data_IF_817735777498
#
_entry.id   IF_817735777498
#
_cell.length_a   1.000
_cell.length_b   1.000
_cell.length_c   1.000
_cell.angle_alpha   90.00
_cell.angle_beta   90.00
_cell.angle_gamma   90.00
#
_symmetry.space_group_name_H-M   'P 1'
#
loop_
_entity.id
_entity.type
_entity.pdbx_description
1 polymer ?
#
# COMPACT_ATOMS: atom_id res chain seq x y z
N UNK A 1 0.12 -12.05 19.52
CA UNK A 1 -0.64 -11.39 18.96
C UNK A 1 -0.35 -9.99 19.56
N UNK A 2 0.33 -8.97 18.50
CA UNK A 2 0.83 -7.49 18.76
C UNK A 2 -0.52 -6.83 18.66
N UNK A 3 -0.34 -6.60 20.01
CA UNK A 3 -1.78 -5.33 19.92
C UNK A 3 -1.11 -4.06 20.39
N UNK A 4 -1.60 -2.92 19.39
CA UNK A 4 -1.37 -1.36 18.84
C UNK A 4 -2.33 -0.54 18.54
N UNK A 5 -2.32 0.80 19.11
CA UNK A 5 -3.57 1.86 18.72
C UNK A 5 -4.19 1.38 17.72
N UNK A 6 -3.33 0.99 16.40
CA UNK A 6 -3.91 0.42 15.18
C UNK A 6 -4.79 -0.32 15.09
N UNK A 7 -4.59 -1.49 15.83
CA UNK A 7 -5.49 -3.58 16.45
C UNK A 7 -6.59 -2.28 16.87
N UNK A 8 -6.48 -1.56 17.92
CA UNK A 8 -7.71 -1.03 18.69
C UNK A 8 -8.42 -0.14 17.75
N UNK A 9 -7.98 0.80 17.20
CA UNK A 9 -8.67 1.25 16.18
C UNK A 9 -9.38 0.75 14.82
N UNK A 10 -9.27 -0.03 14.76
CA UNK A 10 -9.69 -0.44 13.10
C UNK A 10 -10.28 -1.99 13.23
N UNK A 11 -10.01 -2.67 14.69
CA UNK A 11 -10.50 -4.08 14.98
C UNK A 11 -10.22 -5.10 14.09
N UNK A 12 -8.84 -4.85 13.90
CA UNK A 12 -7.77 -6.05 13.47
C UNK A 12 -7.44 -6.94 14.61
N UNK A 13 -6.73 -8.11 14.49
CA UNK A 13 -6.05 -9.08 15.05
C UNK A 13 -4.14 -8.82 15.11
N UNK A 14 -3.70 -8.25 13.92
CA UNK A 14 -2.73 -7.73 13.62
C UNK A 14 -2.36 -6.74 13.25
N UNK A 15 -1.24 -6.36 13.24
CA UNK A 15 -0.85 -4.42 12.72
C UNK A 15 -0.06 -4.69 11.26
N UNK A 16 -0.97 -5.07 10.35
CA UNK A 16 -0.56 -5.35 9.41
C UNK A 16 -1.62 -5.19 8.42
N UNK A 17 -1.50 -4.21 7.22
CA UNK A 17 -2.29 -3.92 6.20
C UNK A 17 -1.87 -4.31 4.63
N UNK A 18 -2.73 -4.32 4.01
CA UNK A 18 -2.43 -4.58 2.37
C UNK A 18 -3.35 -3.56 1.83
N UNK A 19 -2.41 -2.28 1.69
CA UNK A 19 -2.91 -0.81 0.63
C UNK A 19 -3.20 -1.20 -0.01
N UNK A 20 -4.25 -0.11 -0.81
CA UNK A 20 -5.12 -0.17 -1.89
C UNK A 20 -4.18 -0.25 -3.16
N UNK A 21 -3.97 -1.57 -4.11
CA UNK A 21 -3.44 -1.65 -5.63
C UNK A 21 -3.95 -1.31 -7.03
N UNK A 22 -4.31 -0.90 -7.73
CA UNK A 22 -4.66 -0.84 -8.90
C UNK A 22 -4.51 -2.33 -9.42
N UNK A 23 -5.84 -2.93 -10.03
CA UNK A 23 -5.63 -3.98 -10.74
C UNK A 23 -5.53 -5.01 -9.64
N UNK A 24 -4.84 -5.33 -8.49
CA UNK A 24 -4.64 -6.15 -7.41
C UNK A 24 -5.02 -5.99 -6.22
N UNK A 25 -5.97 -5.21 -5.57
CA UNK A 25 -6.99 -5.06 -4.62
C UNK A 25 -8.25 -4.90 -5.05
N UNK A 26 -8.56 -6.51 -4.94
CA UNK A 26 -10.08 -7.39 -5.48
C UNK A 26 -10.06 -8.05 -4.28
N UNK A 27 -11.52 -8.38 -4.58
CA UNK A 27 -12.21 -8.99 -3.07
C UNK A 27 -11.64 -10.55 -2.94
N UNK A 28 -11.02 -11.53 -3.67
CA UNK A 28 -10.42 -12.30 -3.43
C UNK A 28 -9.04 -12.04 -2.63
N UNK A 29 -7.80 -11.33 -2.96
CA UNK A 29 -6.82 -10.80 -2.22
C UNK A 29 -7.27 -10.38 -0.62
N UNK A 30 -8.55 -9.29 -0.66
CA UNK A 30 -8.85 -8.55 0.50
C UNK A 30 -9.76 -9.50 1.30
N UNK A 31 -10.17 -10.28 0.99
CA UNK A 31 -10.76 -11.59 1.75
C UNK A 31 -10.12 -12.23 2.69
N UNK A 32 -9.09 -12.77 1.77
CA UNK A 32 -7.64 -13.62 2.32
C UNK A 32 -7.02 -13.21 3.49
N UNK A 33 -6.34 -11.60 3.09
CA UNK A 33 -6.14 -10.79 4.06
C UNK A 33 -7.02 -10.34 5.27
N UNK A 34 -8.40 -9.93 5.08
CA UNK A 34 -8.84 -9.79 6.25
C UNK A 34 -9.15 -11.24 7.45
N UNK A 35 -9.34 -12.42 6.40
CA UNK A 35 -9.49 -13.79 6.99
C UNK A 35 -8.17 -14.36 7.90
N UNK A 36 -6.97 -13.39 7.70
CA UNK A 36 -6.25 -13.59 8.35
C UNK A 36 -5.66 -12.30 9.55
N UNK A 37 -6.43 -12.12 9.61
CA UNK A 37 -6.78 -11.30 10.76
C UNK A 37 -6.12 -9.66 10.50
N UNK A 38 -5.67 -9.13 8.71
CA UNK A 38 -5.15 -7.85 8.98
C UNK A 38 -5.77 -7.15 8.36
N UNK A 39 -5.34 -5.82 7.20
CA UNK A 39 -6.75 -5.14 7.16
C UNK A 39 -6.35 -4.68 6.07
N UNK A 40 -7.06 -5.33 4.84
CA UNK A 40 -6.97 -5.28 3.07
C UNK A 40 -8.27 -4.35 2.83
N UNK A 41 -8.04 -4.22 1.87
CA UNK A 41 -8.40 -2.62 0.74
C UNK A 41 -8.54 -3.11 -0.94
N UNK A 42 -10.11 -2.96 -0.95
CA UNK A 42 -10.28 -3.18 -2.35
C UNK A 42 -10.57 -1.65 -2.79
N UNK A 43 -9.52 -1.75 -4.14
CA UNK A 43 -9.00 -0.37 -4.84
C UNK A 43 -10.67 0.07 -5.73
N UNK A 44 -10.93 0.96 -5.60
CA UNK A 44 -12.30 1.38 -5.92
C UNK A 44 -12.15 2.07 -7.20
N UNK A 45 -11.02 2.49 -8.18
CA UNK A 45 -10.69 2.81 -8.93
C UNK A 45 -10.24 1.58 -10.44
N UNK A 46 -10.03 0.87 -9.50
CA UNK A 46 -10.27 -0.54 -10.07
C UNK A 46 -11.23 -1.19 -11.24
N UNK A 47 -12.65 -0.81 -10.27
CA UNK A 47 -13.83 -0.84 -10.85
C UNK A 47 -14.38 0.29 -11.47
N UNK A 48 -14.64 -0.14 -12.97
CA UNK A 48 -15.07 0.76 -13.83
C UNK A 48 -16.04 1.43 -13.55
N UNK A 49 -17.02 1.33 -13.02
CA UNK A 49 -17.99 2.19 -12.29
C UNK A 49 -18.33 2.35 -10.57
N UNK A 50 -19.38 2.97 -10.33
CA UNK A 50 -19.64 2.62 -8.60
C UNK A 50 -20.43 1.68 -8.45
N UNK A 51 -21.09 1.10 -9.68
CA UNK A 51 -22.24 -0.13 -9.24
C UNK A 51 -21.51 -1.56 -9.09
N UNK A 52 -19.86 -1.28 -10.17
CA UNK A 52 -19.01 -2.41 -10.37
C UNK A 52 -18.18 -2.24 -8.89
N UNK A 53 -18.12 -1.34 -8.55
CA UNK A 53 -17.44 -1.00 -7.11
C UNK A 53 -18.44 -1.78 -5.86
N UNK A 54 -19.86 -1.18 -5.96
CA UNK A 54 -20.87 -1.81 -5.20
C UNK A 54 -20.36 -3.77 -5.41
N UNK A 55 -20.72 -3.86 -6.44
CA UNK A 55 -20.79 -5.25 -6.67
C UNK A 55 -19.56 -6.19 -6.02
N UNK A 56 -18.34 -5.94 -6.24
CA UNK A 56 -17.00 -6.28 -5.79
C UNK A 56 -16.98 -6.01 -4.27
N UNK A 57 -17.95 -4.97 -3.18
CA UNK A 57 -17.89 -5.18 -2.23
C UNK A 57 -18.77 -5.73 -1.68
N UNK A 58 -20.22 -6.09 -2.17
CA UNK A 58 -20.43 -6.90 -1.96
C UNK A 58 -20.13 -9.07 -1.96
N UNK A 59 -19.12 -9.12 -3.04
CA UNK A 59 -19.00 -10.06 -3.42
C UNK A 59 -17.67 -10.41 -2.29
N UNK A 60 -16.59 -9.29 -1.60
CA UNK A 60 -16.30 -9.75 -0.79
C UNK A 60 -16.23 -9.96 0.48
N UNK A 61 -17.64 -9.30 1.21
CA UNK A 61 -18.33 -9.77 2.26
C UNK A 61 -18.89 -11.24 2.10
N UNK A 62 -19.32 -11.97 0.55
CA UNK A 62 -19.56 -13.24 0.66
C UNK A 62 -18.09 -13.95 1.63
N UNK A 63 -17.19 -13.60 1.02
CA UNK A 63 -15.72 -14.06 1.44
C UNK A 63 -15.29 -14.43 2.90
N UNK A 64 -15.60 -13.36 3.87
CA UNK A 64 -15.22 -12.40 4.80
C UNK A 64 -16.39 -12.28 5.82
N UNK A 65 -16.27 -12.00 7.12
CA UNK A 65 -16.91 -11.54 8.08
C UNK A 65 -16.46 -10.64 8.64
N UNK A 66 -15.15 -10.54 8.34
CA UNK A 66 -13.84 -9.58 9.41
C UNK A 66 -13.44 -8.26 8.79
N UNK A 67 -13.04 -7.30 9.24
CA UNK A 67 -13.24 -6.39 8.48
C UNK A 67 -12.17 -5.70 7.19
N UNK A 68 -12.92 -4.94 6.66
CA UNK A 68 -11.84 -4.39 5.53
C UNK A 68 -12.50 -3.14 4.63
N UNK A 69 -11.94 -2.45 4.18
CA UNK A 69 -11.46 -1.22 3.98
C UNK A 69 -11.56 -1.07 2.21
N UNK A 70 -12.39 0.16 1.71
CA UNK A 70 -12.03 0.18 0.11
C UNK A 70 -10.64 1.27 0.44
N UNK A 71 -10.09 1.53 -1.08
CA UNK A 71 -9.01 2.44 -0.88
C UNK A 71 -9.73 3.53 -2.74
N UNK A 72 -9.55 4.62 -2.26
CA UNK A 72 -9.96 5.58 -2.86
C UNK A 72 -9.00 6.62 -3.54
N UNK A 73 -8.21 6.51 -4.12
CA UNK A 73 -7.01 7.08 -4.50
C UNK A 73 -7.38 8.84 -5.53
N UNK A 74 -6.88 9.94 -4.56
CA UNK A 74 -7.60 11.21 -5.30
C UNK A 74 -6.00 11.58 -6.72
N UNK A 75 -6.39 11.10 -7.69
CA UNK A 75 -5.30 11.51 -8.61
C UNK A 75 -5.90 12.60 -9.55
N UNK A 76 -4.86 13.67 -9.68
CA UNK A 76 -5.02 14.85 -10.88
C UNK A 76 -5.31 14.31 -12.14
N UNK A 77 -6.19 14.08 -12.72
CA UNK A 77 -6.51 13.34 -14.13
C UNK A 77 -7.58 14.59 -14.80
N UNK A 78 -7.22 14.31 -16.17
CA UNK A 78 -7.82 15.35 -17.25
C UNK A 78 -9.10 14.85 -17.83
N UNK A 79 -9.66 13.77 -16.87
CA UNK A 79 -11.33 13.71 -16.97
C UNK A 79 -11.05 13.10 -15.13
N UNK A 80 -11.44 13.47 -14.62
CA UNK A 80 -11.70 12.88 -12.96
C UNK A 80 -12.86 11.83 -13.01
N UNK A 81 -12.69 10.90 -12.57
CA UNK A 81 -13.45 9.96 -11.90
C UNK A 81 -14.49 10.79 -11.21
N UNK A 82 -15.94 10.03 -11.24
CA UNK A 82 -17.23 10.43 -10.73
C UNK A 82 -17.25 10.43 -9.29
N UNK A 83 -16.13 10.84 -8.18
CA UNK A 83 -15.56 10.75 -6.96
C UNK A 83 -16.95 10.50 -5.84
N UNK A 84 -17.67 11.60 -6.13
CA UNK A 84 -19.09 11.66 -5.11
C UNK A 84 -19.47 10.33 -5.46
N UNK A 85 -19.77 9.78 -6.37
CA UNK A 85 -20.64 8.70 -6.85
C UNK A 85 -19.92 7.17 -6.46
N UNK A 86 -18.70 7.60 -6.33
CA UNK A 86 -17.81 6.40 -5.68
C UNK A 86 -18.14 6.36 -3.85
N UNK A 87 -18.06 7.62 -3.61
CA UNK A 87 -18.07 7.64 -1.85
C UNK A 87 -19.59 7.18 -1.83
N UNK A 88 -20.71 8.07 -2.35
CA UNK A 88 -21.73 7.24 -2.10
C UNK A 88 -21.66 5.78 -1.65
N UNK A 89 -21.36 4.90 -3.13
CA UNK A 89 -21.36 3.68 -3.31
C UNK A 89 -20.98 3.09 -2.17
N UNK A 90 -19.99 3.38 -2.23
CA UNK A 90 -19.01 2.60 -0.29
C UNK A 90 -19.74 2.98 0.89
N UNK A 91 -20.57 4.40 0.99
CA UNK A 91 -21.35 4.10 2.21
C UNK A 91 -22.75 3.77 2.24
N UNK A 92 -23.11 3.51 0.69
CA UNK A 92 -24.38 2.41 0.93
C UNK A 92 -24.00 1.22 1.20
N UNK A 93 -22.81 0.72 0.68
CA UNK A 93 -22.33 -0.78 1.15
C UNK A 93 -22.17 -0.84 1.98
N UNK A 94 -22.34 0.07 3.54
CA UNK A 94 -22.26 0.06 4.70
C UNK A 94 -20.29 0.21 5.25
N UNK A 95 -19.64 -0.26 4.14
CA UNK A 95 -18.29 -0.48 4.71
C UNK A 95 -17.88 0.87 5.62
N UNK A 96 -16.71 0.57 6.69
CA UNK A 96 -16.81 1.62 8.12
C UNK A 96 -15.20 1.65 7.72
N UNK A 97 -14.44 1.46 7.44
CA UNK A 97 -13.03 2.22 6.77
C UNK A 97 -13.00 2.15 5.22
N UNK A 98 -11.84 3.83 5.24
CA UNK A 98 -11.63 4.01 3.62
C UNK A 98 -10.29 4.25 4.11
N UNK A 99 -9.36 3.70 2.82
CA UNK A 99 -8.48 4.58 2.55
C UNK A 99 -7.93 5.39 1.50
N UNK A 100 -7.45 7.04 1.29
CA UNK A 100 -7.39 7.55 0.66
C UNK A 100 -5.79 7.75 0.42
N UNK A 101 -5.84 8.35 -0.28
CA UNK A 101 -4.08 8.56 -1.39
C UNK A 101 -4.10 9.78 -2.42
N UNK A 102 -3.02 10.25 -2.64
CA UNK A 102 -3.02 11.50 -3.81
C UNK A 102 -3.18 12.60 -2.67
N UNK A 103 -4.44 13.40 -3.59
CA UNK A 103 -4.55 14.60 -3.13
C UNK A 103 -5.71 15.16 -1.90
N UNK A 104 -5.16 16.15 -1.58
CA UNK A 104 -6.49 16.82 -0.37
C UNK A 104 -7.74 15.90 -0.20
N UNK A 105 -7.76 15.13 1.07
CA UNK A 105 -8.72 14.15 1.34
C UNK A 105 -9.92 15.07 1.88
N UNK A 106 -10.44 16.77 1.60
CA UNK A 106 -11.26 17.29 2.71
C UNK A 106 -12.37 17.12 2.25
N UNK A 107 -12.54 16.75 1.23
CA UNK A 107 -14.63 16.25 0.31
C UNK A 107 -14.59 14.88 0.63
N UNK A 108 -13.78 13.81 0.73
CA UNK A 108 -13.80 12.82 0.93
C UNK A 108 -14.16 12.73 2.73
N UNK A 109 -13.63 13.06 2.94
CA UNK A 109 -13.78 13.12 4.79
C UNK A 109 -15.33 14.32 5.03
N UNK A 110 -15.48 14.87 4.32
CA UNK A 110 -16.61 15.51 4.58
C UNK A 110 -17.89 14.65 4.35
N UNK A 111 -18.00 13.60 3.68
CA UNK A 111 -18.74 12.61 3.26
C UNK A 111 -18.63 11.27 4.22
N UNK A 112 -17.30 10.70 4.37
CA UNK A 112 -17.56 9.96 4.97
C UNK A 112 -17.95 9.87 6.68
N UNK A 113 -17.01 11.08 7.36
CA UNK A 113 -17.68 10.89 8.64
C UNK A 113 -18.37 11.39 9.53
N UNK A 114 -19.74 11.72 9.14
CA UNK A 114 -20.91 11.62 9.08
C UNK A 114 -21.68 10.24 9.38
N UNK A 115 -21.15 9.50 8.28
CA UNK A 115 -21.67 8.14 8.36
C UNK A 115 -20.31 7.50 9.56
N UNK A 116 -19.63 7.75 10.20
CA UNK A 116 -19.03 7.19 11.06
C UNK A 116 -18.10 5.89 10.48
N UNK A 117 -17.06 6.32 9.16
CA UNK A 117 -16.50 5.91 8.23
C UNK A 117 -14.86 6.14 8.78
N UNK A 118 -13.73 5.32 8.94
CA UNK A 118 -12.86 5.99 9.35
C UNK A 118 -11.89 5.82 8.52
N UNK A 119 -10.73 6.94 8.05
CA UNK A 119 -10.06 6.97 7.08
C UNK A 119 -8.77 7.76 7.57
N UNK A 120 -8.00 6.38 6.92
CA UNK A 120 -6.35 6.15 6.32
C UNK A 120 -6.25 7.11 5.48
N UNK A 121 -5.68 7.63 5.19
CA UNK A 121 -4.78 8.56 4.58
C UNK A 121 -3.36 8.86 4.22
N UNK A 122 -2.43 8.58 2.86
CA UNK A 122 -1.32 7.61 2.72
C UNK A 122 -0.59 9.41 2.27
N UNK A 123 0.38 9.65 3.28
CA UNK A 123 1.58 10.67 3.09
C UNK A 123 2.66 10.34 2.85
N UNK A 124 3.74 11.24 1.96
CA UNK A 124 4.79 10.93 1.39
C UNK A 124 5.58 11.74 2.47
N UNK A 125 4.96 12.58 3.35
CA UNK A 125 5.88 13.77 4.16
C UNK A 125 4.84 13.53 5.74
N UNK A 126 6.27 13.94 6.33
CA UNK A 126 5.70 14.87 7.78
C UNK A 126 4.80 15.95 7.48
N UNK A 127 5.18 16.76 7.18
CA UNK A 127 4.29 18.24 6.27
C UNK A 127 2.92 17.48 5.90
N UNK A 128 3.05 16.84 5.08
CA UNK A 128 1.42 16.26 4.76
C UNK A 128 0.63 15.43 5.61
N UNK A 129 1.53 14.84 6.51
CA UNK A 129 0.72 13.32 7.34
C UNK A 129 0.39 14.41 8.74
N UNK A 130 0.79 15.70 9.18
CA UNK A 130 -0.25 16.91 9.74
C UNK A 130 -1.28 17.09 9.65
N UNK A 131 -1.03 17.55 8.55
CA UNK A 131 -2.28 18.37 7.41
C UNK A 131 -3.50 17.49 7.59
N UNK A 132 -2.82 15.84 6.96
CA UNK A 132 -4.02 14.70 7.12
C UNK A 132 -4.80 14.75 8.68
N UNK A 133 -3.93 14.96 9.21
CA UNK A 133 -4.25 14.55 10.84
C UNK A 133 -5.03 15.89 11.40
N UNK A 134 -4.82 16.84 10.80
CA UNK A 134 -5.83 18.71 11.11
C UNK A 134 -6.98 18.40 10.39
N UNK A 135 -7.09 17.61 9.57
CA UNK A 135 -8.10 17.84 8.64
C UNK A 135 -9.16 16.42 9.15
N UNK A 136 -8.71 15.61 10.69
CA UNK A 136 -9.32 14.73 11.02
C UNK A 136 -9.48 13.40 10.63
N UNK A 137 -8.28 13.11 9.85
CA UNK A 137 -8.18 11.47 9.40
C UNK A 137 -7.78 10.51 10.78
N UNK A 138 -8.34 9.26 10.92
CA UNK A 138 -8.14 8.55 12.07
C UNK A 138 -6.72 7.78 12.08
N UNK A 139 -6.05 7.51 10.80
CA UNK A 139 -4.68 7.52 10.63
C UNK A 139 -4.35 7.89 9.98
N UNK A 140 -2.47 7.50 9.46
CA UNK A 140 -1.85 7.92 8.55
C UNK A 140 -0.97 6.80 8.22
N UNK A 141 -0.85 6.78 6.76
CA UNK A 141 0.20 5.68 6.36
C UNK A 141 1.03 6.57 5.47
N UNK A 142 2.65 6.21 6.32
CA UNK A 142 3.43 7.35 5.76
C UNK A 142 4.18 6.54 4.85
N UNK A 143 4.67 6.53 3.53
CA UNK A 143 5.33 6.20 2.20
C UNK A 143 6.60 6.93 2.11
N UNK A 144 7.32 5.44 2.66
CA UNK A 144 8.78 6.15 2.53
C UNK A 144 9.40 5.91 0.89
N UNK A 145 10.97 6.56 0.49
CA UNK A 145 10.95 6.28 -0.80
C UNK A 145 11.14 4.57 -1.03
N UNK A 146 10.97 3.78 -0.46
CA UNK A 146 11.27 2.42 -0.77
C UNK A 146 10.26 1.83 -1.30
N UNK A 147 9.11 2.82 -1.19
CA UNK A 147 7.57 1.93 -2.22
C UNK A 147 7.60 1.97 -2.99
N UNK A 148 6.41 1.58 -3.27
CA UNK A 148 6.26 1.14 -4.98
C UNK A 148 4.51 2.26 -5.23
N UNK A 149 4.94 2.68 -6.34
CA UNK A 149 4.12 4.02 -7.01
C UNK A 149 4.86 5.22 -6.41
N UNK A 150 4.10 5.83 -6.07
CA UNK A 150 4.55 7.79 -5.88
C UNK A 150 5.10 8.09 -4.94
N UNK A 151 6.59 7.65 -4.21
CA UNK A 151 6.86 7.85 -3.16
C UNK A 151 6.96 9.49 -2.43
N UNK A 152 6.53 10.18 -3.34
CA UNK A 152 6.90 11.67 -3.00
C UNK A 152 8.28 12.38 -3.84
N UNK A 153 8.48 13.29 -3.47
CA UNK A 153 9.59 14.44 -4.60
C UNK A 153 11.18 14.30 -3.82
N UNK A 154 11.00 13.95 -2.08
CA UNK A 154 12.04 14.39 -1.10
C UNK A 154 13.40 13.04 -0.79
N UNK A 155 13.42 11.80 -1.90
CA UNK A 155 13.52 11.03 -1.48
C UNK A 155 13.83 11.23 -0.02
N UNK A 156 12.85 10.42 0.70
CA UNK A 156 13.52 10.52 2.10
C UNK A 156 13.20 8.90 2.32
N UNK A 157 14.09 8.02 2.88
CA UNK A 157 14.06 6.76 3.04
C UNK A 157 12.72 6.45 4.68
N UNK A 158 11.96 5.16 4.32
CA UNK A 158 11.20 4.63 5.48
C UNK A 158 12.18 4.67 6.81
N UNK A 159 13.67 4.52 7.19
CA UNK A 159 14.08 4.40 8.38
C UNK A 159 14.25 6.17 8.85
N UNK A 160 14.32 6.90 8.12
CA UNK A 160 14.01 8.39 9.14
C UNK A 160 12.61 9.59 9.20
N UNK A 161 11.80 9.00 7.60
CA UNK A 161 10.69 9.51 7.91
C UNK A 161 10.14 8.48 8.83
N UNK A 162 10.07 7.44 9.16
CA UNK A 162 8.77 7.00 9.84
C UNK A 162 8.95 7.28 11.27
N UNK A 163 10.30 7.55 11.92
CA UNK A 163 10.51 8.43 13.40
C UNK A 163 9.89 9.72 13.30
N UNK A 164 10.52 10.32 11.75
CA UNK A 164 9.98 11.59 12.43
C UNK A 164 8.91 11.84 12.24
N UNK A 165 7.85 11.26 11.43
CA UNK A 165 6.46 11.68 11.56
C UNK A 165 5.79 10.83 12.94
N UNK A 166 6.39 9.68 13.71
CA UNK A 166 5.77 9.38 14.69
C UNK A 166 6.02 10.02 15.85
N UNK A 167 7.26 10.77 15.77
CA UNK A 167 7.56 12.35 16.96
C UNK A 167 6.24 13.37 16.64
N UNK A 168 6.10 13.63 15.53
CA UNK A 168 4.82 14.35 14.92
C UNK A 168 3.68 14.37 14.97
N UNK A 169 2.98 13.02 15.05
CA UNK A 169 1.87 12.53 15.39
C UNK A 169 1.22 12.03 16.54
N UNK A 170 -0.19 12.38 16.71
CA UNK A 170 -1.25 11.97 17.74
C UNK A 170 -1.38 10.46 17.37
N UNK A 171 -2.11 10.78 15.82
CA UNK A 171 -2.90 9.21 15.65
C UNK A 171 -1.95 8.39 15.52
N UNK A 172 -2.64 7.27 15.10
CA UNK A 172 -2.33 6.23 14.75
C UNK A 172 -1.21 6.29 12.95
N UNK A 173 -0.13 5.51 13.29
CA UNK A 173 1.13 5.66 12.21
C UNK A 173 1.26 4.37 11.38
N UNK A 174 0.76 4.23 10.45
CA UNK A 174 1.33 3.31 9.65
C UNK A 174 2.25 3.61 8.53
N UNK A 175 3.65 2.41 8.89
CA UNK A 175 4.80 2.55 7.84
C UNK A 175 4.48 1.81 6.22
N UNK A 176 4.81 2.68 5.66
CA UNK A 176 4.71 1.96 4.47
C UNK A 176 6.14 2.16 3.40
N UNK A 177 6.34 1.23 2.51
CA UNK A 177 7.67 0.64 2.41
C UNK A 177 8.48 -0.05 2.33
N UNK A 178 9.50 -0.79 1.74
CA UNK A 178 10.41 -1.85 2.13
C UNK A 178 9.79 -2.51 3.14
N UNK A 179 8.60 -3.65 3.10
CA UNK A 179 8.75 -4.11 4.61
C UNK A 179 7.91 -5.67 3.66
N UNK A 180 8.69 -6.45 4.47
CA UNK A 180 8.54 -7.92 3.68
C UNK A 180 8.20 -9.05 4.67
N UNK A 181 8.61 -9.06 5.43
CA UNK A 181 8.64 -10.31 6.74
C UNK A 181 8.72 -9.51 8.20
N UNK A 182 8.65 -10.83 9.20
CA UNK A 182 9.29 -9.89 10.35
C UNK A 182 9.71 -8.72 11.14
N UNK A 183 11.07 -9.06 10.21
CA UNK A 183 12.08 -7.83 10.43
C UNK A 183 11.66 -6.52 10.50
N UNK A 184 11.10 -6.34 8.88
CA UNK A 184 10.81 -4.81 8.85
C UNK A 184 9.55 -4.67 9.89
N UNK A 185 8.39 -5.42 10.01
CA UNK A 185 7.34 -5.20 10.96
C UNK A 185 8.10 -4.81 12.59
N UNK A 186 8.96 -5.63 12.92
CA UNK A 186 9.80 -5.29 14.50
C UNK A 186 10.27 -3.76 14.08
N UNK A 187 11.28 -3.89 12.80
CA UNK A 187 11.82 -2.52 13.08
C UNK A 187 10.63 -1.37 12.84
N UNK A 188 9.80 -1.30 12.28
CA UNK A 188 8.52 -0.27 12.16
C UNK A 188 8.08 0.37 13.27
N UNK A 189 7.72 -0.92 14.06
CA UNK A 189 7.42 -0.97 15.50
C UNK A 189 7.96 0.25 16.45
N UNK A 190 9.52 -0.41 16.39
CA UNK A 190 10.52 -0.06 16.98
C UNK A 190 11.07 1.34 16.48
N UNK A 191 10.25 1.91 15.87
CA UNK A 191 10.63 3.67 15.02
C UNK A 191 9.62 4.35 15.27
N UNK A 192 8.24 3.90 15.90
CA UNK A 192 7.07 4.42 16.50
C UNK A 192 6.31 3.95 15.52
N UNK A 193 5.89 3.48 14.31
CA UNK A 193 5.10 3.16 13.87
C UNK A 193 3.67 2.13 14.77
N UNK A 194 2.55 2.06 14.07
CA UNK A 194 1.53 1.30 15.00
C UNK A 194 0.92 -0.10 14.24
N UNK A 195 1.62 -0.05 12.90
CA UNK A 195 1.28 -0.99 12.01
C UNK A 195 2.69 -0.79 10.59
N UNK A 196 2.37 -1.75 9.71
CA UNK A 196 2.91 -1.40 8.58
C UNK A 196 2.02 -2.07 7.21
N UNK A 197 2.26 -1.24 6.18
CA UNK A 197 1.49 -1.14 4.60
C UNK A 197 2.61 -1.87 3.92
N UNK A 198 1.84 -3.31 3.78
CA UNK A 198 2.66 -3.95 2.82
C UNK A 198 2.05 -3.89 0.90
N UNK A 199 2.75 -3.95 0.13
CA UNK A 199 2.19 -3.61 -1.59
C UNK A 199 2.55 -5.08 -2.41
N UNK A 200 4.20 -4.45 -2.67
CA UNK A 200 4.77 -5.26 -3.43
C UNK A 200 4.48 -7.05 -2.54
N UNK A 201 4.61 -7.41 -1.26
CA UNK A 201 4.68 -8.30 -0.64
C UNK A 201 3.11 -9.20 -1.19
N UNK A 202 2.25 -8.68 -0.85
CA UNK A 202 0.85 -9.15 -1.16
C UNK A 202 0.69 -9.59 -2.62
N UNK A 203 1.12 -8.79 -3.24
CA UNK A 203 1.11 -9.04 -4.48
C UNK A 203 1.73 -10.25 -4.98
N UNK A 204 2.34 -11.04 -4.24
CA UNK A 204 3.60 -12.08 -4.50
C UNK A 204 2.76 -13.18 -3.44
N UNK A 205 1.69 -13.13 -3.57
CA UNK A 205 0.82 -14.16 -2.56
C UNK A 205 -0.31 -15.17 -3.36
N UNK A 206 -0.75 -16.40 -3.03
CA UNK A 206 -1.35 -17.35 -3.77
C UNK A 206 -2.58 -16.59 -4.37
N UNK A 207 -3.06 -15.86 -3.23
CA UNK A 207 -4.85 -15.67 -3.27
C UNK A 207 -4.35 -14.24 -4.34
N UNK A 208 -3.35 -13.35 -4.89
CA UNK A 208 -3.51 -12.14 -5.19
C UNK A 208 -3.81 -12.53 -6.82
N UNK A 209 -4.71 -11.67 -7.61
CA UNK A 209 -4.81 -12.00 -8.58
C UNK A 209 -4.30 -11.72 -10.03
N UNK A 210 -2.80 -11.59 -9.75
CA UNK A 210 -2.49 -11.10 -10.93
C UNK A 210 -1.59 -12.54 -11.52
N UNK A 211 -0.82 -12.97 -13.13
CA UNK A 211 -0.18 -13.92 -13.37
C UNK A 211 0.57 -14.19 -12.68
N UNK A 212 0.67 -15.43 -12.22
CA UNK A 212 1.76 -16.53 -11.87
C UNK A 212 2.73 -16.18 -12.21
N UNK A 213 3.43 -16.00 -13.11
CA UNK A 213 4.64 -15.16 -14.16
C UNK A 213 4.89 -13.75 -13.23
N UNK A 214 4.51 -13.06 -13.07
CA UNK A 214 4.38 -11.58 -12.48
C UNK A 214 4.78 -12.06 -10.91
N UNK A 215 4.17 -13.28 -10.49
CA UNK A 215 4.28 -13.52 -9.20
C UNK A 215 5.90 -14.01 -9.03
N UNK A 216 6.37 -14.68 -10.27
CA UNK A 216 7.66 -15.43 -10.32
C UNK A 216 8.48 -14.45 -10.29
N UNK A 217 8.25 -13.46 -11.25
CA UNK A 217 9.19 -12.47 -11.77
C UNK A 217 9.35 -11.82 -10.41
N UNK A 218 8.81 -11.53 -9.43
CA UNK A 218 8.93 -10.78 -7.94
C UNK A 218 9.59 -11.18 -7.46
N UNK A 219 9.92 -12.88 -6.64
CA UNK A 219 10.24 -13.69 -6.32
C UNK A 219 12.01 -13.90 -6.69
N UNK A 220 12.06 -13.51 -8.10
CA UNK A 220 13.43 -13.56 -8.85
C UNK A 220 14.27 -12.20 -8.51
N UNK A 221 13.65 -11.35 -8.46
CA UNK A 221 13.69 -9.93 -8.61
C UNK A 221 14.88 -9.42 -7.17
N UNK A 222 15.92 -8.77 -7.38
CA UNK A 222 16.59 -8.04 -6.04
C UNK A 222 16.12 -6.52 -5.57
N UNK A 223 17.04 -5.80 -4.95
CA UNK A 223 17.02 -4.99 -4.47
C UNK A 223 16.68 -3.65 -5.65
N UNK A 224 17.69 -3.87 -6.69
CA UNK A 224 18.11 -2.88 -7.50
C UNK A 224 16.72 -3.50 -8.78
N UNK A 225 15.86 -4.05 -9.06
CA UNK A 225 14.89 -4.45 -9.80
C UNK A 225 13.78 -3.30 -10.40
N UNK A 226 14.39 -2.35 -9.49
CA UNK A 226 13.17 -1.55 -10.15
C UNK A 226 14.30 0.15 -10.26
N UNK A 227 13.29 1.04 -10.92
CA UNK A 227 13.45 1.94 -11.87
C UNK A 227 12.15 3.22 -10.78
N UNK A 228 12.84 4.55 -11.02
CA UNK A 228 12.25 5.75 -10.29
C UNK A 228 12.13 6.68 -12.14
N UNK A 229 10.67 6.90 -12.50
CA UNK A 229 10.66 7.53 -13.66
C UNK A 229 9.60 8.80 -12.97
N UNK A 230 9.82 9.80 -13.81
CA UNK A 230 8.67 11.25 -13.93
C UNK A 230 9.35 12.14 -12.74
N UNK A 231 10.78 11.78 -12.79
CA UNK A 231 11.13 13.08 -12.10
C UNK A 231 11.31 13.95 -12.78
N UNK A 232 11.25 14.23 -13.79
CA UNK A 232 11.47 15.52 -14.57
C UNK A 232 10.24 16.08 -14.77
N UNK A 233 8.85 15.38 -14.21
CA UNK A 233 7.14 16.20 -13.86
C UNK A 233 7.12 16.08 -12.58
N UNK A 234 8.15 15.80 -11.60
CA UNK A 234 8.32 16.22 -9.97
C UNK A 234 6.98 15.22 -9.61
N UNK A 235 6.83 14.12 -10.14
CA UNK A 235 5.92 13.34 -9.32
C UNK A 235 6.08 11.77 -10.14
N UNK A 236 7.30 11.37 -8.91
CA UNK A 236 8.23 10.42 -9.31
C UNK A 236 7.12 9.24 -9.12
N UNK A 237 7.90 8.14 -9.47
CA UNK A 237 7.01 6.71 -9.42
C UNK A 237 7.97 5.43 -9.66
N UNK A 238 7.49 4.97 -8.50
CA UNK A 238 8.80 3.76 -8.64
C UNK A 238 8.35 2.45 -9.13
N UNK A 239 8.31 1.91 -10.47
CA UNK A 239 8.34 0.74 -11.04
C UNK A 239 8.82 -0.25 -11.24
N UNK A 240 8.70 -1.70 -11.72
CA UNK A 240 9.79 -2.59 -12.07
C UNK A 240 10.39 -2.14 -12.83
N UNK A 241 11.68 -2.76 -13.26
CA UNK A 241 12.68 -2.17 -13.88
C UNK A 241 12.11 -3.54 -15.33
N UNK A 242 12.30 -2.67 -16.31
CA UNK A 242 11.60 -3.31 -17.81
C UNK A 242 12.25 -2.43 -19.00
N UNK A 243 11.37 -3.11 -20.37
CA UNK A 243 12.06 -2.51 -21.42
C UNK A 243 11.44 -1.19 -21.17
N UNK A 244 9.99 -1.18 -20.76
CA UNK A 244 9.25 0.30 -21.40
C UNK A 244 9.41 1.26 -19.94
N UNK A 245 10.10 0.76 -18.66
CA UNK A 245 10.78 1.92 -17.13
C UNK A 245 11.75 2.71 -18.04
N UNK A 246 12.93 1.58 -19.01
CA UNK A 246 14.16 2.17 -19.19
C UNK A 246 13.84 2.93 -20.72
N UNK A 247 12.99 2.93 -21.24
CA UNK A 247 12.22 3.62 -22.66
C UNK A 247 11.80 4.95 -21.89
N UNK A 248 11.25 5.04 -20.91
CA UNK A 248 10.95 6.25 -20.52
C UNK A 248 11.93 6.89 -19.60
N UNK A 249 12.78 6.78 -18.87
CA UNK A 249 14.02 6.94 -18.56
C UNK A 249 14.82 8.03 -19.27
N UNK A 250 14.95 6.78 -20.85
CA UNK A 250 15.70 7.58 -22.39
C UNK A 250 15.38 8.63 -22.49
N UNK A 251 13.86 8.61 -22.47
CA UNK A 251 13.30 9.90 -23.50
C UNK A 251 13.25 11.09 -22.50
N UNK A 252 12.96 10.45 -21.00
CA UNK A 252 13.09 11.86 -19.66
C UNK A 252 14.94 11.79 -20.03
N UNK A 253 15.32 11.57 -20.13
CA UNK A 253 17.02 11.90 -19.65
C UNK A 253 17.18 12.53 -21.52
N UNK A 254 16.92 13.26 -22.30
CA UNK A 254 16.56 13.57 -23.81
C UNK A 254 15.83 14.61 -23.56
N UNK A 255 15.26 15.16 -22.28
CA UNK A 255 14.39 16.31 -22.26
C UNK A 255 12.70 15.84 -22.77
N UNK A 256 12.48 14.89 -22.65
CA UNK A 256 11.43 14.37 -23.47
C UNK A 256 9.92 14.64 -21.99
N UNK A 257 8.69 15.49 -22.40
CA UNK A 257 7.85 15.99 -21.23
C UNK A 257 6.72 14.47 -21.49
N UNK A 258 6.00 14.85 -20.64
CA UNK A 258 4.61 13.59 -19.94
C UNK A 258 4.23 13.66 -21.56
N UNK A 259 3.80 14.30 -22.25
CA UNK A 259 3.28 14.01 -23.56
C UNK A 259 3.44 12.56 -24.65
N UNK A 260 4.95 12.76 -24.71
CA UNK A 260 6.07 11.66 -25.63
C UNK A 260 6.13 10.28 -24.81
N UNK A 261 5.27 10.14 -23.19
CA UNK A 261 5.26 8.87 -22.33
C UNK A 261 4.15 8.47 -22.60
N UNK A 262 3.01 9.08 -22.50
CA UNK A 262 2.02 9.14 -22.04
C UNK A 262 1.23 7.39 -22.14
N UNK A 263 1.12 7.10 -23.60
CA UNK A 263 1.02 6.49 -24.14
C UNK A 263 2.03 4.79 -23.42
N UNK A 264 3.02 4.95 -23.38
CA UNK A 264 3.96 4.45 -22.94
C UNK A 264 3.43 3.82 -20.91
N UNK A 265 3.18 4.78 -20.53
CA UNK A 265 3.14 4.71 -19.33
C UNK A 265 1.14 4.47 -18.90
N UNK A 266 0.35 4.55 -19.66
CA UNK A 266 -0.73 4.29 -19.59
C UNK A 266 -1.84 2.95 -18.77
N UNK A 267 -2.51 3.01 -17.79
CA UNK A 267 -2.47 2.73 -16.59
C UNK A 267 -3.32 1.60 -17.24
N UNK A 268 -3.45 1.07 -18.77
CA UNK A 268 -4.19 -0.04 -19.52
C UNK A 268 -2.53 -0.33 -20.26
N UNK A 269 -2.47 -0.10 -20.30
CA UNK A 269 -1.03 -1.31 -20.42
C UNK A 269 0.17 -1.83 -19.20
N UNK A 270 -0.65 -1.14 -18.07
CA UNK A 270 0.10 -2.05 -17.03
C UNK A 270 -1.20 -2.75 -16.09
N UNK A 271 -2.16 -2.77 -16.68
CA UNK A 271 -3.43 -4.03 -16.32
C UNK A 271 -3.06 -4.89 -17.27
N UNK A 272 -2.47 -5.01 -18.59
CA UNK A 272 -1.89 -6.00 -19.59
C UNK A 272 -0.91 -7.05 -18.69
N UNK A 273 -0.07 -6.40 -18.39
CA UNK A 273 0.97 -7.07 -17.04
C UNK A 273 0.48 -7.98 -16.48
N UNK A 274 -0.35 -7.62 -15.46
CA UNK A 274 -0.95 -8.57 -14.50
C UNK A 274 -1.79 -9.71 -15.09
N UNK A 275 -2.42 -9.05 -16.61
CA UNK A 275 -3.34 -10.48 -17.10
C UNK A 275 -2.55 -11.42 -18.00
N UNK A 276 -1.30 -10.99 -18.55
CA UNK A 276 -1.25 -12.09 -19.85
C UNK A 276 0.51 -12.49 -19.17
N UNK A 277 1.09 -12.00 -17.90
CA UNK A 277 2.24 -12.37 -17.23
C UNK A 277 3.67 -12.20 -17.98
N UNK A 278 3.40 -11.07 -18.91
CA UNK A 278 4.26 -10.56 -19.08
C UNK A 278 4.96 -8.99 -18.90
N UNK A 279 6.20 -9.52 -18.00
CA UNK A 279 6.84 -7.95 -17.10
C UNK A 279 7.10 -7.18 -17.86
N UNK A 280 7.14 -7.47 -19.22
CA UNK A 280 7.36 -6.16 -20.54
C UNK A 280 6.29 -5.26 -21.15
N UNK A 281 5.10 -6.01 -20.97
CA UNK A 281 3.67 -5.75 -21.60
C UNK A 281 3.35 -3.85 -20.86
N UNK A 282 3.63 -3.62 -20.04
CA UNK A 282 3.55 -2.10 -18.99
C UNK A 282 4.76 -1.59 -18.35
N UNK A 283 4.27 -1.03 -17.73
CA UNK A 283 4.51 0.05 -16.28
C UNK A 283 3.42 -0.78 -15.12
N UNK A 284 4.42 -1.28 -14.58
CA UNK A 284 3.97 -1.76 -13.15
C UNK A 284 4.58 -1.55 -11.71
N UNK A 285 3.75 -1.27 -10.78
CA UNK A 285 4.53 -0.83 -8.87
C UNK A 285 5.24 -2.06 -8.65
N UNK A 286 6.14 -1.51 -8.48
CA UNK A 286 7.30 -2.68 -7.60
C UNK A 286 7.81 -1.84 -6.17
N UNK A 287 8.38 -2.40 -5.48
CA UNK A 287 9.01 -1.82 -4.09
C UNK A 287 10.24 -2.49 -4.32
N UNK A 288 11.85 -1.34 -3.51
CA UNK A 288 12.58 -1.90 -3.30
C UNK A 288 12.99 -3.67 -2.75
N UNK A 289 11.67 -3.66 -1.76
CA UNK A 289 11.27 -4.63 -1.37
C UNK A 289 11.26 -6.06 -1.76
N UNK A 290 11.30 -6.19 -3.02
CA UNK A 290 11.36 -7.30 -3.71
C UNK A 290 12.94 -7.98 -3.70
N UNK A 291 14.29 -7.40 -3.11
CA UNK A 291 15.00 -7.94 -2.72
C UNK A 291 14.86 -8.94 -1.73
N UNK A 292 13.76 -9.34 -0.92
CA UNK A 292 13.38 -9.66 0.30
C UNK A 292 12.04 -10.97 0.17
N UNK A 293 11.48 -10.81 -0.95
CA UNK A 293 10.59 -11.59 -1.65
C UNK A 293 10.84 -12.67 -2.22
N UNK A 294 10.88 -13.83 -1.22
CA UNK A 294 11.68 -15.52 -2.03
C UNK A 294 10.63 -16.54 -1.67
N UNK A 295 9.26 -16.02 -1.72
CA UNK A 295 8.35 -17.56 -1.46
C UNK A 295 6.86 -16.71 -2.31
N UNK A 296 5.93 -17.37 -2.44
CA UNK A 296 4.11 -17.26 -2.61
C UNK A 296 3.46 -17.61 -1.79
N UNK A 297 3.45 -17.24 -0.64
CA UNK A 297 2.84 -18.04 0.22
C UNK A 297 1.28 -17.73 0.46
N UNK A 298 -0.09 -18.15 0.82
CA UNK A 298 -1.15 -17.69 1.09
C UNK A 298 -0.84 -16.13 1.78
N UNK A 299 -1.60 -15.45 1.89
CA UNK A 299 -2.37 -14.62 2.83
C UNK A 299 -1.99 -14.71 4.24
N UNK A 300 -2.69 -16.15 4.72
CA UNK A 300 -2.75 -16.41 5.96
C UNK A 300 -1.42 -16.69 6.84
N UNK A 301 -0.45 -17.64 6.09
CA UNK A 301 0.76 -17.97 5.95
C UNK A 301 2.03 -16.89 6.63
N UNK A 302 1.52 -15.96 5.31
CA UNK A 302 2.25 -14.39 5.32
C UNK A 302 2.31 -13.63 6.99
N UNK A 303 0.64 -13.62 7.23
CA UNK A 303 0.11 -12.59 8.21
C UNK A 303 0.98 -13.68 9.61
N UNK A 304 0.44 -14.55 9.70
CA UNK A 304 0.78 -15.34 10.47
C UNK A 304 2.09 -15.49 10.74
N UNK A 305 2.93 -15.88 9.77
CA UNK A 305 4.46 -16.44 10.25
C UNK A 305 4.76 -14.84 10.47
N UNK A 306 4.90 -13.59 9.98
CA UNK A 306 5.12 -12.71 10.31
C UNK A 306 5.03 -11.76 11.94
N UNK A 307 3.96 -12.72 12.37
CA UNK A 307 3.37 -12.11 13.61
C UNK A 307 4.22 -13.42 14.89
N UNK A 308 4.27 -14.00 13.92
CA UNK A 308 5.69 -15.28 15.22
C UNK A 308 6.70 -15.06 14.82
N UNK A 309 7.15 -14.73 13.94
CA UNK A 309 8.88 -14.32 13.64
C UNK A 309 8.67 -13.47 14.32
N UNK A 310 8.17 -12.26 14.21
CA UNK A 310 8.39 -10.58 15.34
C UNK A 310 8.17 -10.67 16.69
N UNK A 311 7.34 -11.82 16.71
CA UNK A 311 7.31 -12.41 18.50
C UNK A 311 8.35 -12.56 19.06
N UNK A 312 9.32 -13.66 18.52
CA UNK A 312 10.18 -14.46 18.47
C UNK A 312 11.63 -13.49 18.23
N UNK A 313 11.59 -12.96 17.40
CA UNK A 313 12.77 -11.91 17.46
C UNK A 313 12.75 -10.92 18.61
N UNK A 314 11.61 -10.43 18.68
CA UNK A 314 11.76 -9.29 20.17
C UNK A 314 12.09 -10.31 21.54
N UNK A 315 11.51 -11.33 21.58
CA UNK A 315 11.67 -12.09 22.63
C UNK A 315 12.89 -12.86 22.96
N UNK A 316 13.72 -13.27 21.66
CA UNK A 316 14.90 -13.88 22.11
C UNK A 316 15.83 -13.29 21.34
N UNK A 317 15.79 -12.30 20.12
CA UNK A 317 17.25 -11.65 19.54
C UNK A 317 17.44 -10.15 20.12
N UNK A 318 16.33 -9.29 20.26
CA UNK A 318 16.85 -7.98 20.78
C UNK A 318 16.64 -8.06 22.59
N UNK A 319 15.39 -8.97 22.88
CA UNK A 319 16.23 -9.68 24.42
C UNK A 319 17.42 -9.67 25.04
N UNK A 320 18.25 -10.92 24.08
CA UNK A 320 19.66 -11.56 24.01
C UNK A 320 20.85 -10.07 23.95
N UNK A 321 20.22 -8.97 23.32
CA UNK A 321 21.40 -7.62 23.67
C UNK A 321 21.61 -6.93 25.33
N UNK A 322 20.00 -7.11 25.08
CA UNK A 322 19.98 -6.03 26.97
C UNK A 322 20.55 -7.34 28.19
N UNK A 323 20.25 -8.88 28.18
CA UNK A 323 20.63 -9.46 28.67
C UNK A 323 22.39 -9.34 29.30
N UNK A 324 22.97 -8.81 28.31
CA UNK A 324 24.46 -8.84 28.91
C UNK A 324 25.10 -7.98 29.88
N UNK A 325 24.80 -6.98 30.05
CA UNK A 325 24.63 -6.51 31.15
C UNK A 325 24.93 -6.44 32.76
N UNK A 326 24.72 -8.04 33.39
CA UNK A 326 24.51 -8.05 34.72
C UNK A 326 25.38 -9.51 34.86
N UNK A 327 27.02 -8.81 34.63
CA UNK A 327 28.05 -10.09 34.77
C UNK A 327 29.25 -8.78 35.99
#
# INVERSE_FOLDING_TARGET
>A
MLRTRFTETFGVDHPIVQGGMQWVGRAELVSAVANAGALGFITALTQPTPEDLAKEIARCREMTDRPFGVNLTILPAIKPPPYAEYRQAIIESGVKIVETAGSNPSEHLADFQPHGIKVIHKATSVRHALKAQNLGVDAVSIDGLDCAGHPGEDDVPGLVLIPAAADALEIPLIASGGIADARGLVAALALGADAVNMGTRFMCTVESPIHQNIKEHIVEADERSTDLIFRSVRNPARVERNKVSQEVLEIEARGGEFADVKDLVSGQRGKTVYETGDPDAGIWSAGLVQGLIHDIPTCHDLVHGMVSDAVEIVEERLAGFAAVQTA
#
